data_IF_356307106050
#
_entry.id   IF_356307106050
#
_cell.length_a   1.000
_cell.length_b   1.000
_cell.length_c   1.000
_cell.angle_alpha   90.00
_cell.angle_beta   90.00
_cell.angle_gamma   90.00
#
_symmetry.space_group_name_H-M   'P 1'
#
loop_
_entity.id
_entity.type
_entity.pdbx_description
1 polymer ?
#
# COMPACT_ATOMS: atom_id res chain seq x y z
N UNK A 1 -33.75 -38.00 8.52
CA UNK A 1 -32.66 -37.03 7.65
C UNK A 1 -33.96 -36.24 6.85
N UNK A 2 -34.62 -35.34 7.66
CA UNK A 2 -35.86 -34.64 6.65
C UNK A 2 -35.06 -33.61 6.49
N UNK A 3 -35.47 -33.61 4.75
CA UNK A 3 -35.63 -32.28 3.95
C UNK A 3 -35.70 -30.72 4.62
N UNK A 4 -34.39 -30.10 4.40
CA UNK A 4 -34.58 -28.78 5.20
C UNK A 4 -34.38 -27.85 4.40
N UNK A 5 -34.63 -28.18 3.13
CA UNK A 5 -35.25 -26.78 1.97
C UNK A 5 -36.36 -27.23 1.21
N UNK A 6 -37.38 -27.46 1.58
CA UNK A 6 -38.90 -27.18 1.49
C UNK A 6 -39.27 -25.73 1.18
N UNK A 7 -38.86 -24.85 2.07
CA UNK A 7 -39.66 -23.70 2.35
C UNK A 7 -38.79 -22.70 0.83
N UNK A 8 -40.16 -22.40 -0.39
CA UNK A 8 -39.91 -21.70 -1.32
C UNK A 8 -39.12 -20.23 -0.77
N UNK A 9 -39.56 -19.51 0.68
CA UNK A 9 -38.92 -18.45 1.00
C UNK A 9 -37.46 -18.67 1.10
N UNK A 10 -36.70 -19.33 1.67
CA UNK A 10 -35.58 -19.83 1.62
C UNK A 10 -34.99 -20.06 0.04
N UNK A 11 -35.81 -21.05 -0.44
CA UNK A 11 -35.05 -21.19 -1.93
C UNK A 11 -34.94 -19.84 -2.91
N UNK A 12 -35.70 -19.03 -2.42
CA UNK A 12 -35.91 -17.46 -3.21
C UNK A 12 -35.19 -16.22 -2.67
N UNK A 13 -34.54 -16.81 -1.59
CA UNK A 13 -33.25 -15.59 -0.70
C UNK A 13 -32.21 -16.37 -1.68
N UNK A 14 -31.73 -17.49 -1.36
CA UNK A 14 -30.91 -18.26 -1.96
C UNK A 14 -30.62 -17.91 -3.34
N UNK A 15 -31.78 -17.84 -4.46
CA UNK A 15 -31.42 -17.86 -5.51
C UNK A 15 -31.08 -15.91 -5.14
N UNK A 16 -31.57 -15.38 -4.86
CA UNK A 16 -31.08 -13.92 -5.01
C UNK A 16 -30.07 -13.25 -4.17
N UNK A 17 -29.31 -14.16 -3.41
CA UNK A 17 -28.08 -14.06 -3.43
C UNK A 17 -26.77 -14.56 -3.56
N UNK A 18 -27.34 -15.57 -4.84
CA UNK A 18 -26.73 -15.54 -5.67
C UNK A 18 -26.13 -14.61 -6.83
N UNK A 19 -27.42 -14.53 -7.62
CA UNK A 19 -27.80 -13.18 -7.90
C UNK A 19 -26.82 -12.23 -7.60
N UNK A 20 -26.49 -11.96 -6.45
CA UNK A 20 -26.17 -10.50 -5.76
C UNK A 20 -24.23 -11.04 -6.02
N UNK A 21 -24.07 -12.65 -5.52
CA UNK A 21 -22.55 -12.77 -5.74
C UNK A 21 -22.33 -12.34 -6.61
N UNK A 22 -22.61 -12.82 -8.16
CA UNK A 22 -22.23 -12.73 -9.49
C UNK A 22 -22.91 -11.60 -9.72
N UNK A 23 -22.79 -10.33 -9.50
CA UNK A 23 -22.54 -8.93 -9.43
C UNK A 23 -21.56 -8.71 -9.29
N UNK A 24 -21.06 -9.05 -7.61
CA UNK A 24 -19.12 -8.71 -7.34
C UNK A 24 -18.59 -9.86 -7.96
N UNK A 25 -18.61 -11.46 -8.16
CA UNK A 25 -17.77 -11.52 -9.31
C UNK A 25 -17.68 -11.15 -10.33
N UNK A 26 -18.70 -10.71 -11.11
CA UNK A 26 -18.48 -10.05 -12.77
C UNK A 26 -17.52 -8.85 -12.22
N UNK A 27 -17.67 -7.69 -11.17
CA UNK A 27 -16.93 -6.51 -10.69
C UNK A 27 -15.34 -6.63 -10.36
N UNK A 28 -15.00 -7.96 -9.49
CA UNK A 28 -14.12 -8.11 -9.34
C UNK A 28 -13.26 -8.53 -10.51
N UNK A 29 -13.92 -9.64 -11.63
CA UNK A 29 -13.22 -10.48 -12.75
C UNK A 29 -13.12 -8.86 -13.92
N UNK A 30 -13.87 -8.01 -13.55
CA UNK A 30 -13.31 -6.64 -14.77
C UNK A 30 -12.42 -6.23 -13.71
N UNK A 31 -11.80 -6.00 -12.70
CA UNK A 31 -10.81 -5.31 -11.81
C UNK A 31 -9.50 -5.78 -12.07
N UNK A 32 -9.54 -7.02 -11.78
CA UNK A 32 -8.52 -7.94 -11.45
C UNK A 32 -8.01 -7.93 -13.01
N UNK A 33 -8.56 -7.52 -14.35
CA UNK A 33 -8.37 -7.82 -15.69
C UNK A 33 -7.31 -8.86 -15.70
N UNK A 34 -7.26 -10.22 -15.52
CA UNK A 34 -6.22 -11.13 -15.90
C UNK A 34 -5.74 -11.24 -17.34
N UNK A 35 -6.38 -10.96 -18.46
CA UNK A 35 -6.36 -10.57 -19.93
C UNK A 35 -5.38 -9.21 -19.89
N UNK A 36 -4.71 -8.40 -18.67
CA UNK A 36 -4.00 -7.25 -19.30
C UNK A 36 -4.17 -6.91 -20.36
N UNK A 37 -5.17 -6.45 -20.52
CA UNK A 37 -6.27 -5.17 -20.90
C UNK A 37 -6.12 -3.88 -20.67
N UNK A 38 -5.70 -3.04 -21.61
CA UNK A 38 -5.47 -1.34 -21.21
C UNK A 38 -6.45 -0.58 -20.40
N UNK A 39 -5.75 0.40 -20.06
CA UNK A 39 -6.74 0.81 -19.58
C UNK A 39 -8.09 1.75 -20.07
N UNK A 40 -8.21 1.67 -20.94
CA UNK A 40 -9.37 1.84 -21.79
C UNK A 40 -10.17 0.87 -22.04
N UNK A 41 -9.85 -0.24 -22.21
CA UNK A 41 -10.78 -1.15 -22.53
C UNK A 41 -11.22 -1.92 -20.97
N UNK A 42 -10.39 -1.81 -19.91
CA UNK A 42 -11.15 -2.08 -18.40
C UNK A 42 -11.83 -0.77 -18.14
N UNK A 43 -11.99 0.44 -18.26
CA UNK A 43 -12.70 1.62 -18.00
C UNK A 43 -14.01 1.06 -18.57
N UNK A 44 -13.89 1.10 -20.09
CA UNK A 44 -15.31 0.85 -21.02
C UNK A 44 -16.04 -0.22 -20.39
N UNK A 45 -15.25 -1.81 -19.99
CA UNK A 45 -16.35 -2.83 -19.55
C UNK A 45 -16.63 -2.17 -17.86
N UNK A 46 -16.13 -1.43 -17.71
CA UNK A 46 -16.77 -0.98 -15.92
C UNK A 46 -17.74 -0.13 -16.04
N UNK A 47 -17.85 0.87 -17.50
CA UNK A 47 -19.02 1.98 -17.80
C UNK A 47 -20.25 0.83 -18.34
N UNK A 48 -19.89 0.18 -18.74
CA UNK A 48 -20.88 -1.30 -19.14
C UNK A 48 -21.69 -1.51 -18.17
N UNK A 49 -20.79 -2.40 -17.12
CA UNK A 49 -21.31 -2.82 -15.66
C UNK A 49 -22.08 -2.13 -15.12
N UNK A 50 -21.55 -0.29 -14.90
CA UNK A 50 -22.14 0.25 -14.25
C UNK A 50 -23.61 0.88 -14.70
N UNK A 51 -23.42 0.98 -15.92
CA UNK A 51 -24.95 1.17 -16.51
C UNK A 51 -25.85 0.41 -16.69
N UNK A 52 -25.24 -1.21 -16.40
CA UNK A 52 -26.07 -1.85 -16.29
C UNK A 52 -26.26 -2.38 -14.51
N UNK A 53 -25.77 -1.32 -13.66
CA UNK A 53 -26.25 -1.99 -12.44
C UNK A 53 -26.82 -0.48 -12.20
N UNK A 54 -26.99 0.35 -12.55
CA UNK A 54 -27.93 1.88 -12.60
C UNK A 54 -29.03 1.37 -12.43
N UNK A 55 -29.49 0.75 -13.95
CA UNK A 55 -30.43 0.08 -14.76
C UNK A 55 -31.17 -0.82 -13.62
N UNK A 56 -30.50 -1.56 -12.89
CA UNK A 56 -30.99 -2.55 -11.69
C UNK A 56 -31.42 -2.05 -10.71
N UNK A 57 -30.80 -0.92 -10.06
CA UNK A 57 -30.93 -0.07 -9.01
C UNK A 57 -32.04 0.74 -9.41
N UNK A 58 -32.92 1.00 -10.63
CA UNK A 58 -34.13 1.42 -10.36
C UNK A 58 -35.42 0.69 -10.04
N UNK A 59 -34.97 -0.80 -10.59
CA UNK A 59 -35.90 -1.33 -9.79
C UNK A 59 -35.34 -2.00 -8.35
N UNK A 60 -34.35 -1.78 -7.70
CA UNK A 60 -33.87 -2.41 -6.25
C UNK A 60 -33.12 -0.93 -5.87
N UNK A 61 -33.68 -0.57 -5.38
CA UNK A 61 -32.93 0.36 -4.78
C UNK A 61 -31.31 -0.38 -3.85
N UNK A 62 -30.98 -1.56 -3.30
CA UNK A 62 -29.96 -2.11 -2.87
C UNK A 62 -28.93 -1.79 -3.33
N UNK A 63 -28.37 -1.60 -4.98
CA UNK A 63 -27.82 -1.61 -5.40
C UNK A 63 -26.95 -0.28 -5.42
N UNK A 64 -28.24 1.11 -5.12
CA UNK A 64 -27.59 2.45 -5.00
C UNK A 64 -26.14 2.70 -3.84
N UNK A 65 -25.83 2.20 -2.95
CA UNK A 65 -24.90 2.54 -2.18
C UNK A 65 -23.19 1.66 -3.24
N UNK A 66 -23.60 0.93 -3.94
CA UNK A 66 -22.64 0.21 -5.13
C UNK A 66 -21.79 1.41 -5.63
N UNK A 67 -23.18 1.95 -6.78
CA UNK A 67 -23.02 2.35 -7.36
C UNK A 67 -22.21 3.74 -7.15
N UNK A 68 -22.77 4.51 -5.91
CA UNK A 68 -22.13 5.59 -5.49
C UNK A 68 -20.90 5.37 -5.29
N UNK A 69 -20.74 4.21 -4.47
CA UNK A 69 -18.96 4.07 -4.26
C UNK A 69 -18.20 3.81 -5.35
N UNK A 70 -18.54 3.18 -6.95
CA UNK A 70 -18.05 3.21 -7.71
C UNK A 70 -17.40 4.54 -8.14
N UNK A 71 -18.67 5.38 -8.09
CA UNK A 71 -18.63 6.62 -8.96
C UNK A 71 -17.59 6.97 -8.19
N UNK A 72 -17.51 7.15 -6.62
CA UNK A 72 -16.72 8.25 -5.79
C UNK A 72 -15.27 8.25 -6.29
N UNK A 73 -14.67 6.46 -6.35
CA UNK A 73 -13.61 6.53 -6.81
C UNK A 73 -13.15 6.01 -8.35
N UNK A 74 -13.91 6.83 -9.44
CA UNK A 74 -14.12 6.78 -10.81
C UNK A 74 -12.73 7.00 -11.38
N UNK A 75 -11.87 8.27 -10.79
CA UNK A 75 -11.01 8.72 -10.84
C UNK A 75 -9.61 7.93 -11.00
N UNK A 76 -9.76 7.65 -9.95
CA UNK A 76 -8.46 6.62 -9.39
C UNK A 76 -8.79 5.18 -9.82
N UNK A 77 -9.58 4.78 -10.10
CA UNK A 77 -10.07 3.42 -10.23
C UNK A 77 -8.84 3.62 -11.65
N UNK A 78 -8.76 3.73 -12.47
CA UNK A 78 -8.08 3.20 -13.65
C UNK A 78 -6.69 3.57 -13.83
N UNK A 79 -5.68 4.45 -12.99
CA UNK A 79 -4.15 4.62 -13.23
C UNK A 79 -4.06 3.83 -12.85
N UNK A 80 -3.87 2.84 -12.44
CA UNK A 80 -2.88 1.72 -12.38
C UNK A 80 -2.96 0.72 -13.52
N UNK A 81 -3.83 0.66 -14.25
CA UNK A 81 -3.80 -0.03 -15.73
C UNK A 81 -1.94 0.06 -16.31
N UNK A 82 -1.83 1.47 -16.23
CA UNK A 82 -1.24 1.69 -17.21
C UNK A 82 0.51 1.40 -16.92
N UNK A 83 0.68 1.32 -15.01
CA UNK A 83 1.83 1.09 -14.44
C UNK A 83 1.80 -0.80 -14.14
N UNK A 84 2.81 -1.36 -14.82
CA UNK A 84 2.79 -2.89 -14.33
C UNK A 84 3.62 -2.78 -12.88
N UNK A 85 4.03 -2.23 -12.41
CA UNK A 85 4.83 -1.81 -11.40
C UNK A 85 3.97 -1.24 -9.85
N UNK A 86 2.96 -0.79 -10.47
CA UNK A 86 1.61 -0.38 -9.37
C UNK A 86 0.43 -1.61 -8.92
N UNK A 87 0.94 -1.96 -7.43
CA UNK A 87 -0.21 -2.94 -7.19
C UNK A 87 -1.84 -2.63 -7.54
N UNK A 88 -2.15 -3.23 -8.26
CA UNK A 88 -3.92 -2.90 -8.97
C UNK A 88 -4.81 -2.89 -7.62
N UNK A 89 -4.71 -3.80 -7.03
CA UNK A 89 -6.29 -4.00 -6.24
C UNK A 89 -5.92 -3.52 -4.63
N UNK A 90 -6.47 -3.36 -3.55
CA UNK A 90 -5.95 -3.29 -2.20
C UNK A 90 -5.35 -4.34 -1.85
N UNK A 91 -5.96 -5.35 -2.67
CA UNK A 91 -5.23 -7.13 -1.95
C UNK A 91 -3.87 -6.80 -2.23
N UNK A 92 -3.44 -6.67 -3.82
CA UNK A 92 -2.36 -6.19 -4.29
C UNK A 92 -1.30 -5.70 -3.38
N UNK A 93 -2.09 -4.50 -3.19
CA UNK A 93 -1.00 -3.56 -2.43
C UNK A 93 -0.93 -4.15 -1.09
N UNK A 94 -1.58 -4.45 -0.16
CA UNK A 94 -1.35 -5.47 1.21
C UNK A 94 -0.34 -6.42 1.29
N UNK A 95 -0.42 -7.39 -0.14
CA UNK A 95 0.03 -8.46 -0.83
C UNK A 95 1.45 -7.77 -0.75
N UNK A 96 1.93 -6.78 -1.42
CA UNK A 96 2.86 -5.77 -1.74
C UNK A 96 3.65 -5.33 -0.62
N UNK A 97 2.75 -4.46 0.14
CA UNK A 97 3.02 -4.26 1.67
C UNK A 97 4.10 -5.52 2.19
N UNK A 98 3.31 -6.42 2.32
CA UNK A 98 3.80 -7.22 2.78
C UNK A 98 5.33 -7.84 2.47
N UNK A 99 5.29 -7.91 1.50
CA UNK A 99 6.58 -8.50 0.63
C UNK A 99 7.40 -7.41 1.37
N UNK A 100 7.50 -5.92 1.41
CA UNK A 100 8.22 -5.49 1.67
C UNK A 100 8.53 -5.34 2.97
N UNK A 101 7.80 -5.74 4.01
CA UNK A 101 7.65 -5.49 4.97
C UNK A 101 8.60 -6.79 5.34
N UNK A 102 8.68 -7.88 4.66
CA UNK A 102 9.45 -9.54 4.66
C UNK A 102 10.59 -9.37 4.84
N UNK A 103 10.54 -8.89 3.13
CA UNK A 103 11.97 -8.17 2.81
C UNK A 103 12.76 -7.11 3.98
N UNK A 104 12.58 -6.45 3.81
CA UNK A 104 12.82 -5.54 5.12
C UNK A 104 13.39 -6.07 6.57
N UNK A 105 12.83 -7.08 7.03
CA UNK A 105 12.58 -7.45 8.43
C UNK A 105 14.49 -8.87 8.00
N UNK A 106 14.14 -9.15 6.66
CA UNK A 106 15.23 -10.08 6.40
C UNK A 106 16.48 -8.92 6.49
N UNK A 107 16.54 -7.83 5.85
CA UNK A 107 18.06 -6.64 5.49
C UNK A 107 18.12 -6.34 7.04
N UNK A 108 17.26 -5.74 7.49
CA UNK A 108 17.47 -4.88 8.75
C UNK A 108 16.89 -5.66 10.42
N UNK A 109 16.86 -6.48 10.14
CA UNK A 109 15.84 -7.25 11.97
C UNK A 109 15.11 -6.23 12.09
N UNK A 110 14.90 -5.02 11.27
CA UNK A 110 13.52 -4.31 12.51
C UNK A 110 11.99 -4.70 11.91
N UNK A 111 11.15 -4.71 12.77
CA UNK A 111 9.68 -5.02 12.35
C UNK A 111 8.69 -3.46 12.11
N UNK A 112 9.48 -2.40 12.12
CA UNK A 112 8.88 -1.00 12.35
C UNK A 112 9.14 -0.46 11.05
N UNK A 113 8.68 -0.47 9.85
CA UNK A 113 8.54 0.04 8.65
C UNK A 113 7.85 1.33 8.52
N UNK A 114 6.57 1.30 9.41
CA UNK A 114 6.19 2.32 8.91
C UNK A 114 6.61 4.06 9.29
N UNK A 115 7.88 3.43 10.56
CA UNK A 115 8.64 4.62 10.83
C UNK A 115 9.51 4.80 10.22
N UNK A 116 10.06 3.63 9.69
CA UNK A 116 11.41 3.84 8.03
C UNK A 116 10.64 4.11 7.50
N UNK A 117 9.68 4.21 6.67
CA UNK A 117 8.52 4.69 5.20
C UNK A 117 8.95 6.53 5.47
N UNK A 118 8.41 6.71 7.13
CA UNK A 118 8.24 7.97 7.00
C UNK A 118 9.96 8.73 6.92
N UNK A 119 10.81 8.26 7.43
CA UNK A 119 12.19 8.71 7.08
C UNK A 119 12.78 8.57 5.73
N UNK A 120 12.81 7.28 5.59
CA UNK A 120 13.26 7.03 4.32
C UNK A 120 12.73 6.44 3.01
N UNK A 121 11.83 6.96 2.78
CA UNK A 121 10.93 7.38 1.65
C UNK A 121 12.09 6.97 0.56
N UNK A 122 12.72 7.60 0.09
CA UNK A 122 13.97 7.88 -0.72
C UNK A 122 14.88 6.28 -0.60
N UNK A 123 15.04 5.97 0.53
CA UNK A 123 16.06 4.17 0.19
C UNK A 123 14.66 3.38 0.15
N UNK A 124 13.44 3.58 0.00
CA UNK A 124 12.53 2.71 -0.59
C UNK A 124 11.86 3.05 -1.63
N UNK A 125 12.01 3.60 -2.16
CA UNK A 125 12.12 3.98 -3.98
C UNK A 125 13.36 3.06 -4.36
N UNK A 126 14.40 3.20 -3.66
CA UNK A 126 15.87 1.91 -4.30
C UNK A 126 15.37 0.35 -3.81
N UNK A 127 14.40 -0.07 -2.98
CA UNK A 127 14.37 -1.33 -2.66
C UNK A 127 13.04 -1.44 -3.74
N UNK A 128 11.93 -0.57 -3.74
CA UNK A 128 11.30 -0.83 -5.18
C UNK A 128 11.71 -1.17 -6.18
N UNK A 129 12.52 -0.75 -6.50
CA UNK A 129 13.90 -1.18 -8.24
C UNK A 129 14.48 -2.24 -7.82
N UNK A 130 14.22 -3.12 -6.32
CA UNK A 130 14.89 -4.38 -6.55
C UNK A 130 13.97 -5.76 -5.99
N UNK A 131 12.67 -5.08 -5.98
CA UNK A 131 11.48 -6.19 -5.86
C UNK A 131 10.83 -6.25 -6.71
N UNK A 132 10.56 -7.75 -7.24
CA UNK A 132 9.73 -8.43 -8.32
C UNK A 132 10.25 -9.12 -9.04
N UNK A 133 9.73 -9.91 -10.16
CA UNK A 133 10.58 -11.07 -10.65
C UNK A 133 11.38 -9.92 -12.09
N UNK A 134 10.90 -9.00 -12.52
CA UNK A 134 11.64 -8.10 -13.36
C UNK A 134 11.45 -7.02 -12.70
N UNK A 135 12.39 -6.38 -11.49
CA UNK A 135 12.47 -5.40 -11.10
C UNK A 135 13.21 -4.29 -12.52
N UNK A 136 12.44 -2.84 -12.12
CA UNK A 136 12.86 -1.86 -13.35
C UNK A 136 14.28 -1.76 -13.60
N UNK A 137 15.24 -1.80 -12.34
CA UNK A 137 16.59 -1.71 -12.74
C UNK A 137 17.08 -2.85 -13.45
N UNK A 138 16.51 -4.15 -13.26
CA UNK A 138 17.07 -5.41 -14.25
C UNK A 138 16.95 -4.84 -15.57
N UNK A 139 15.53 -4.41 -16.07
CA UNK A 139 15.24 -3.75 -17.49
C UNK A 139 15.96 -3.00 -18.02
N UNK A 140 16.53 -1.89 -16.90
CA UNK A 140 17.55 -1.15 -17.35
C UNK A 140 19.09 -1.51 -17.90
N UNK A 141 18.87 -3.09 -17.42
CA UNK A 141 20.86 -3.47 -17.42
C UNK A 141 21.50 -3.40 -15.94
N UNK A 142 21.06 -3.05 -14.91
CA UNK A 142 21.45 -2.93 -13.72
C UNK A 142 21.26 -4.08 -13.00
N UNK A 143 22.55 -4.64 -12.37
CA UNK A 143 22.70 -5.52 -11.48
C UNK A 143 21.52 -5.07 -10.15
N UNK A 144 20.37 -5.98 -9.96
CA UNK A 144 19.60 -6.55 -9.01
C UNK A 144 19.55 -7.53 -7.92
N UNK A 145 21.08 -7.87 -7.74
CA UNK A 145 21.65 -8.25 -6.60
C UNK A 145 22.71 -7.68 -5.44
N UNK A 146 21.32 -7.78 -4.51
CA UNK A 146 21.84 -7.27 -2.99
C UNK A 146 23.20 -6.79 -2.64
N UNK A 147 23.48 -8.33 -3.12
CA UNK A 147 25.05 -8.44 -2.51
C UNK A 147 26.36 -7.73 -2.78
N UNK A 148 25.87 -7.98 -4.18
CA UNK A 148 26.90 -7.00 -5.43
C UNK A 148 26.53 -5.76 -5.09
N UNK A 149 25.21 -5.34 -4.99
CA UNK A 149 25.65 -3.66 -4.93
C UNK A 149 25.95 -3.09 -3.69
N UNK A 150 25.57 -3.71 -2.76
CA UNK A 150 25.89 -3.02 -0.98
C UNK A 150 27.74 -2.98 -0.99
N UNK A 151 28.17 -4.23 -1.56
CA UNK A 151 29.45 -4.86 -1.69
C UNK A 151 30.45 -3.88 -2.49
N UNK A 152 29.67 -2.72 -3.51
CA UNK A 152 30.00 -1.81 -4.59
C UNK A 152 30.26 -0.63 -3.41
N UNK A 153 29.44 -0.08 -2.44
CA UNK A 153 29.97 0.68 -1.70
C UNK A 153 31.32 0.26 -0.54
N UNK A 154 31.91 1.87 -0.46
CA UNK A 154 33.02 1.83 0.06
C UNK A 154 32.59 1.91 1.62
N UNK A 155 33.20 0.94 2.86
CA UNK A 155 32.86 1.12 4.36
C UNK A 155 32.83 2.77 4.72
N UNK A 156 33.75 3.11 4.46
CA UNK A 156 33.57 4.95 4.89
C UNK A 156 32.40 5.46 4.28
N UNK A 157 31.59 5.43 3.00
CA UNK A 157 30.56 6.05 2.64
C UNK A 157 29.55 5.71 3.64
N UNK A 158 29.52 4.27 3.83
CA UNK A 158 28.74 3.79 4.81
C UNK A 158 28.53 3.64 5.91
N UNK A 159 29.59 4.61 7.01
CA UNK A 159 29.89 4.62 8.41
C UNK A 159 29.61 6.26 8.19
N UNK A 160 29.25 7.13 7.57
CA UNK A 160 29.08 8.21 7.05
C UNK A 160 28.15 8.20 7.11
N UNK A 161 26.79 7.45 6.35
CA UNK A 161 25.52 7.27 6.09
C UNK A 161 24.83 7.47 7.56
N UNK A 162 25.58 5.96 7.89
CA UNK A 162 25.51 5.92 9.13
C UNK A 162 25.27 6.84 10.64
N UNK A 163 26.40 7.37 10.44
CA UNK A 163 26.07 8.65 11.73
C UNK A 163 25.34 9.45 11.46
N UNK A 164 25.02 10.19 10.24
CA UNK A 164 23.97 11.18 9.95
C UNK A 164 23.02 10.19 9.90
N UNK A 165 22.40 9.27 10.08
CA UNK A 165 20.98 8.50 10.58
C UNK A 165 20.93 8.37 11.81
N UNK A 166 21.94 8.12 12.91
CA UNK A 166 21.90 8.52 14.22
C UNK A 166 21.45 9.95 14.48
N UNK A 167 22.22 10.61 13.79
CA UNK A 167 22.07 12.51 13.94
C UNK A 167 20.12 12.60 13.96
N UNK A 168 19.99 12.36 12.42
CA UNK A 168 18.17 12.19 12.05
C UNK A 168 17.29 11.43 12.87
N UNK A 169 17.70 11.08 13.76
CA UNK A 169 16.99 9.88 14.61
C UNK A 169 16.74 10.69 16.24
N UNK A 170 17.76 11.37 16.23
CA UNK A 170 17.93 12.27 17.47
C UNK A 170 16.92 13.58 17.63
N UNK A 171 16.83 14.00 16.28
CA UNK A 171 16.72 15.39 15.92
C UNK A 171 14.96 15.02 15.83
N UNK A 172 14.43 13.92 15.55
CA UNK A 172 13.24 13.49 15.39
C UNK A 172 12.50 13.26 16.99
N UNK A 173 13.54 12.65 17.87
CA UNK A 173 13.07 12.14 19.37
C UNK A 173 12.61 13.35 19.75
N UNK A 174 13.33 14.61 19.70
CA UNK A 174 13.54 15.86 20.00
C UNK A 174 12.20 16.32 19.65
N UNK A 175 11.91 16.48 18.59
CA UNK A 175 10.50 16.85 17.84
C UNK A 175 9.07 15.95 18.69
N UNK A 176 9.29 14.79 18.30
CA UNK A 176 8.24 14.08 19.08
C UNK A 176 8.27 14.40 20.38
N UNK A 177 9.15 14.29 21.24
CA UNK A 177 9.29 15.00 22.52
C UNK A 177 8.42 16.14 22.75
N UNK A 178 8.74 16.84 21.80
CA UNK A 178 8.29 18.95 21.76
C UNK A 178 6.33 18.46 21.43
N UNK A 179 6.38 18.28 20.47
CA UNK A 179 4.83 17.54 20.20
C UNK A 179 4.02 16.93 20.96
N UNK A 180 4.90 16.18 22.41
CA UNK A 180 4.13 15.29 23.23
C UNK A 180 3.91 15.96 24.86
N UNK A 181 4.99 17.04 24.84
CA UNK A 181 5.13 17.91 26.41
C UNK A 181 6.24 18.96 25.97
N UNK A 182 5.94 19.94 25.27
CA UNK A 182 6.83 21.35 25.15
C UNK A 182 7.42 21.36 26.14
N UNK A 183 7.15 21.33 27.51
CA UNK A 183 7.57 21.82 28.34
C UNK A 183 8.44 21.40 29.06
N UNK A 184 8.15 20.17 29.50
CA UNK A 184 9.38 19.04 29.28
C UNK A 184 10.55 18.99 28.82
N UNK A 185 10.38 18.92 27.66
CA UNK A 185 11.17 18.80 26.32
C UNK A 185 12.48 20.28 26.56
N UNK A 186 11.74 21.17 26.94
CA UNK A 186 12.15 22.60 27.17
C UNK A 186 12.99 23.04 28.29
N UNK A 187 12.92 22.51 29.51
CA UNK A 187 13.29 21.87 30.73
C UNK A 187 14.66 20.88 30.42
N UNK A 188 14.74 19.81 29.78
CA UNK A 188 15.85 19.20 29.60
C UNK A 188 16.85 19.98 28.35
N UNK A 189 16.06 20.66 27.37
CA UNK A 189 17.34 21.42 26.88
C UNK A 189 18.29 22.11 27.36
N UNK A 190 17.44 23.05 28.08
CA UNK A 190 17.48 23.78 29.28
C UNK A 190 18.71 23.49 29.97
N UNK A 191 18.23 22.30 30.43
CA UNK A 191 19.53 21.79 31.59
C UNK A 191 20.50 20.70 30.65
N UNK A 192 20.53 20.38 29.55
CA UNK A 192 21.56 20.24 28.70
C UNK A 192 22.72 21.36 28.87
N UNK A 193 21.95 22.68 28.04
CA UNK A 193 22.84 24.11 28.07
C UNK A 193 23.48 24.23 29.21
N UNK A 194 23.18 23.95 30.10
CA UNK A 194 23.63 24.51 31.41
C UNK A 194 24.92 23.72 32.05
N UNK A 195 24.58 22.29 31.63
CA UNK A 195 25.73 21.54 31.81
C UNK A 195 26.76 21.35 30.19
N UNK A 196 26.71 21.94 29.57
CA UNK A 196 27.66 22.66 28.72
C UNK A 196 28.57 23.68 28.83
N UNK A 197 27.70 24.73 29.19
CA UNK A 197 28.75 25.96 29.38
C UNK A 197 29.15 25.84 31.06
N UNK A 198 29.19 24.91 32.03
CA UNK A 198 29.73 24.97 32.72
C UNK A 198 30.96 23.77 32.76
N UNK A 199 31.65 23.63 31.38
CA UNK A 199 32.90 22.74 31.09
C UNK A 199 33.57 24.18 30.14
N UNK A 200 33.10 25.07 30.15
CA UNK A 200 34.01 25.75 29.38
C UNK A 200 34.41 27.11 30.57
#
# INVERSE_FOLDING_TARGET
MTSVVSDKPVKWLVKNLKRDRQIFERLRAILENEDKKSREVVEGKMRRFLSSLERKAATNKKYVPLIKQIKKFWSGLFYTYGHDCIPRTNNDMERFIWELRKKWKRMTGCTRVDEWIAYRAPTGIYMFNLIGSSPPLKKLGFSVDVAEMLSSVSYDSYRQCMAEYDRQKEDDRIRKGGNRDVVALLNEIERMNKAVATWE
#
